data_IF_106740684128
#
_entry.id   IF_106740684128
#
_cell.length_a   1.000
_cell.length_b   1.000
_cell.length_c   1.000
_cell.angle_alpha   90.00
_cell.angle_beta   90.00
_cell.angle_gamma   90.00
#
_symmetry.space_group_name_H-M   'P 1'
#
loop_
_entity.id
_entity.type
_entity.pdbx_description
1 polymer ?
#
# COMPACT_ATOMS: atom_id res chain seq x y z
N UNK A 1 9.17 -12.86 -45.82
CA UNK A 1 10.05 -12.75 -44.98
C UNK A 1 9.92 -11.21 -44.21
N UNK A 2 9.22 -10.39 -44.56
CA UNK A 2 9.31 -9.02 -44.13
C UNK A 2 8.84 -8.32 -43.00
N UNK A 3 7.81 -9.29 -42.13
CA UNK A 3 6.56 -9.04 -41.09
C UNK A 3 6.69 -9.13 -39.62
N UNK A 4 8.06 -10.22 -39.43
CA UNK A 4 8.19 -11.25 -38.17
C UNK A 4 9.30 -9.85 -37.45
N UNK A 5 10.51 -9.75 -38.28
CA UNK A 5 11.12 -9.12 -37.17
C UNK A 5 10.70 -7.63 -36.88
N UNK A 6 9.89 -7.05 -37.61
CA UNK A 6 9.00 -5.37 -37.26
C UNK A 6 8.27 -5.81 -36.20
N UNK A 7 7.69 -7.02 -36.04
CA UNK A 7 6.57 -7.59 -35.21
C UNK A 7 7.46 -7.69 -33.71
N UNK A 8 8.56 -8.60 -33.73
CA UNK A 8 9.26 -8.92 -32.37
C UNK A 8 9.76 -7.52 -32.31
N UNK A 9 9.71 -6.54 -32.83
CA UNK A 9 10.54 -5.37 -31.63
C UNK A 9 9.25 -4.42 -31.21
N UNK A 10 7.91 -5.05 -31.50
CA UNK A 10 7.14 -3.64 -31.35
C UNK A 10 6.89 -3.52 -29.76
N UNK A 11 7.19 -4.68 -28.57
CA UNK A 11 7.21 -4.20 -27.12
C UNK A 11 8.44 -3.00 -27.02
N UNK A 12 9.26 -3.54 -27.60
CA UNK A 12 10.41 -2.42 -27.83
C UNK A 12 9.92 -0.84 -27.61
N UNK A 13 9.48 -0.76 -29.11
CA UNK A 13 9.08 0.72 -29.65
C UNK A 13 7.90 1.46 -28.77
N UNK A 14 7.49 0.65 -27.71
CA UNK A 14 5.92 1.30 -26.87
C UNK A 14 7.07 1.33 -25.30
N UNK A 15 8.21 0.88 -24.65
CA UNK A 15 8.65 0.76 -24.48
C UNK A 15 9.64 2.55 -23.38
N UNK A 16 9.41 2.86 -22.58
CA UNK A 16 9.91 3.68 -21.68
C UNK A 16 11.33 3.64 -20.46
N UNK A 17 12.04 4.09 -20.33
CA UNK A 17 13.06 3.99 -19.41
C UNK A 17 12.39 4.37 -18.17
N UNK A 18 12.60 3.71 -16.81
CA UNK A 18 11.99 3.78 -15.58
C UNK A 18 12.82 4.75 -15.07
N UNK A 19 12.28 6.08 -14.46
CA UNK A 19 12.59 7.49 -13.89
C UNK A 19 12.78 6.77 -11.89
N UNK A 20 13.49 7.59 -11.96
CA UNK A 20 13.59 7.76 -9.86
C UNK A 20 12.44 7.88 -9.02
N UNK A 21 11.42 8.42 -9.78
CA UNK A 21 10.04 8.78 -9.63
C UNK A 21 9.25 7.91 -10.05
N UNK A 22 9.71 6.72 -10.68
CA UNK A 22 8.61 5.38 -10.94
C UNK A 22 8.89 4.54 -9.60
N UNK A 23 7.35 4.38 -9.41
CA UNK A 23 7.14 3.19 -8.23
C UNK A 23 6.70 1.99 -8.45
N UNK A 24 8.04 0.94 -7.99
CA UNK A 24 7.73 -0.67 -8.39
C UNK A 24 6.85 -0.94 -7.29
N UNK A 25 5.48 -1.68 -7.78
CA UNK A 25 4.88 -2.38 -6.62
C UNK A 25 5.52 -3.37 -5.79
N UNK A 26 5.43 -3.96 -5.08
CA UNK A 26 5.43 -5.17 -4.56
C UNK A 26 5.22 -6.75 -5.21
N UNK A 27 3.73 -6.61 -5.74
CA UNK A 27 3.35 -7.54 -6.49
C UNK A 27 4.48 -7.64 -7.71
N UNK A 28 4.96 -6.30 -8.20
CA UNK A 28 5.82 -6.84 -9.48
C UNK A 28 6.99 -7.66 -9.54
N UNK A 29 7.01 -7.77 -8.37
CA UNK A 29 8.52 -8.86 -7.36
C UNK A 29 8.44 -10.71 -8.18
N UNK A 30 6.89 -10.67 -8.37
CA UNK A 30 6.54 -12.01 -8.89
C UNK A 30 7.18 -12.16 -10.31
N UNK A 31 7.56 -11.05 -11.06
CA UNK A 31 7.28 -11.14 -12.51
C UNK A 31 8.79 -10.85 -13.00
N UNK A 32 9.45 -9.62 -11.63
CA UNK A 32 10.64 -9.25 -12.53
C UNK A 32 11.86 -9.92 -12.59
N UNK A 33 12.87 -10.03 -13.62
CA UNK A 33 14.09 -11.39 -13.37
C UNK A 33 13.33 -12.73 -14.19
N UNK A 34 12.02 -12.53 -14.63
CA UNK A 34 11.31 -13.60 -14.87
C UNK A 34 11.50 -14.23 -16.32
N UNK A 35 11.48 -14.64 -17.41
CA UNK A 35 11.22 -14.91 -18.90
C UNK A 35 9.84 -14.67 -19.52
N UNK A 36 9.63 -14.25 -20.26
CA UNK A 36 8.55 -13.67 -21.08
C UNK A 36 8.25 -14.92 -21.94
N UNK A 37 7.44 -16.02 -21.54
CA UNK A 37 7.15 -17.05 -22.40
C UNK A 37 8.22 -18.51 -22.72
N UNK A 38 8.77 -17.74 -21.56
CA UNK A 38 10.72 -18.87 -21.45
C UNK A 38 10.99 -18.93 -22.20
N UNK A 39 11.10 -17.60 -23.11
CA UNK A 39 12.21 -17.29 -23.64
C UNK A 39 13.15 -16.55 -23.00
N UNK A 40 14.90 -17.25 -22.99
CA UNK A 40 15.51 -16.49 -21.98
C UNK A 40 16.63 -15.20 -22.52
N UNK A 41 16.09 -15.06 -23.36
CA UNK A 41 16.53 -13.37 -24.03
C UNK A 41 15.33 -12.60 -23.91
N UNK A 42 14.40 -12.49 -23.37
CA UNK A 42 13.33 -11.94 -23.00
C UNK A 42 13.02 -11.80 -21.56
N UNK A 43 13.66 -11.25 -20.74
CA UNK A 43 14.10 -11.41 -19.73
C UNK A 43 12.81 -10.21 -18.89
N UNK A 44 12.02 -9.89 -18.25
CA UNK A 44 10.83 -9.01 -17.55
C UNK A 44 12.12 -7.97 -16.93
N UNK A 45 12.12 -6.27 -17.56
CA UNK A 45 13.18 -5.15 -16.87
C UNK A 45 14.25 -5.37 -17.10
N UNK A 46 14.54 -6.71 -17.55
CA UNK A 46 16.45 -6.49 -17.77
C UNK A 46 16.61 -6.72 -19.07
N UNK A 47 15.86 -7.35 -20.22
CA UNK A 47 16.32 -7.56 -21.72
C UNK A 47 14.92 -7.74 -22.63
N UNK A 48 13.80 -7.14 -21.68
CA UNK A 48 12.27 -6.87 -21.42
C UNK A 48 11.77 -5.92 -21.26
N UNK A 49 11.16 -4.99 -21.82
CA UNK A 49 10.43 -3.94 -21.09
C UNK A 49 8.68 -4.83 -20.32
N UNK A 50 8.75 -4.08 -19.21
CA UNK A 50 7.56 -4.80 -17.94
C UNK A 50 6.43 -3.92 -18.32
N UNK A 51 5.49 -4.72 -18.38
CA UNK A 51 3.81 -4.70 -18.46
C UNK A 51 3.43 -3.25 -17.94
N UNK A 52 3.15 -2.18 -18.13
CA UNK A 52 2.34 -1.39 -17.84
C UNK A 52 2.00 -1.43 -16.18
N UNK A 53 0.88 -2.56 -15.90
CA UNK A 53 0.28 -2.72 -14.57
C UNK A 53 1.46 -3.19 -13.35
N UNK A 54 2.54 -3.25 -13.51
CA UNK A 54 4.05 -3.36 -12.39
C UNK A 54 4.40 -2.31 -12.54
N UNK A 55 4.06 -0.78 -13.06
CA UNK A 55 4.71 0.31 -12.60
C UNK A 55 3.45 1.40 -12.16
N UNK A 56 3.78 2.10 -11.54
CA UNK A 56 3.36 3.32 -11.58
C UNK A 56 4.14 4.69 -11.81
N UNK A 57 3.74 5.57 -12.96
CA UNK A 57 4.27 6.56 -13.33
C UNK A 57 4.31 7.60 -12.19
N UNK A 58 5.05 8.90 -12.38
CA UNK A 58 4.67 9.78 -11.91
C UNK A 58 3.06 10.73 -12.03
N UNK A 59 3.19 10.38 -13.28
CA UNK A 59 1.69 10.91 -13.64
C UNK A 59 0.30 10.05 -12.93
N UNK A 60 0.21 8.91 -12.89
CA UNK A 60 -0.66 7.88 -12.29
C UNK A 60 -0.17 8.38 -10.67
N UNK A 61 0.58 8.24 -9.99
CA UNK A 61 0.86 8.80 -8.77
C UNK A 61 0.23 9.89 -8.31
N UNK A 62 0.31 10.88 -9.30
CA UNK A 62 -0.34 12.61 -9.39
C UNK A 62 -1.72 12.41 -9.23
N UNK A 63 -2.55 11.34 -10.35
CA UNK A 63 -3.64 11.58 -10.48
C UNK A 63 -4.49 10.82 -9.33
N UNK A 64 -4.04 9.30 -8.72
CA UNK A 64 -4.38 9.11 -7.51
C UNK A 64 -4.62 9.69 -6.97
N UNK A 65 -3.39 10.74 -6.33
CA UNK A 65 -3.25 11.11 -4.90
C UNK A 65 -4.38 12.31 -4.71
N UNK A 66 -4.26 13.16 -6.51
CA UNK A 66 -5.44 14.29 -6.82
C UNK A 66 -6.87 13.51 -6.29
N UNK A 67 -7.29 12.16 -7.16
CA UNK A 67 -8.52 11.48 -6.55
C UNK A 67 -8.60 11.38 -5.08
N UNK A 68 -7.68 10.86 -4.47
CA UNK A 68 -7.63 10.71 -2.99
C UNK A 68 -8.20 11.59 -2.49
N UNK A 69 -7.51 12.92 -2.64
CA UNK A 69 -7.41 14.19 -2.25
C UNK A 69 -9.28 14.62 -2.15
N UNK A 70 -9.49 14.39 -4.03
CA UNK A 70 -11.27 14.37 -3.82
C UNK A 70 -11.81 13.89 -2.99
N UNK A 71 -11.95 12.52 -2.83
CA UNK A 71 -12.93 11.52 -1.81
C UNK A 71 -12.52 12.09 -0.47
N UNK A 72 -11.45 12.74 -0.04
CA UNK A 72 -11.50 13.30 1.67
C UNK A 72 -12.19 14.28 1.38
N UNK A 73 -12.40 15.80 0.45
CA UNK A 73 -13.23 16.18 0.88
C UNK A 73 -14.36 15.96 0.68
N UNK A 74 -15.20 15.34 -0.66
CA UNK A 74 -16.46 14.87 0.06
C UNK A 74 -16.74 14.13 0.96
N UNK A 75 -15.74 13.45 1.33
CA UNK A 75 -16.66 12.75 2.54
C UNK A 75 -16.39 13.74 4.00
N UNK A 76 -15.37 14.76 4.10
CA UNK A 76 -15.21 15.82 5.07
C UNK A 76 -16.43 16.89 4.85
N UNK A 77 -17.05 17.03 3.67
CA UNK A 77 -17.95 17.92 3.37
C UNK A 77 -19.34 17.09 3.84
N UNK A 78 -19.29 15.87 3.23
CA UNK A 78 -20.47 15.31 4.17
C UNK A 78 -20.55 14.80 5.47
N UNK A 79 -19.40 14.97 6.22
CA UNK A 79 -19.84 14.87 7.46
C UNK A 79 -19.86 16.15 8.34
N UNK A 80 -19.60 17.52 7.66
CA UNK A 80 -19.50 18.33 8.41
C UNK A 80 -21.05 19.09 8.48
N UNK A 81 -21.82 18.34 6.97
CA UNK A 81 -23.44 18.89 6.75
C UNK A 81 -24.17 17.96 8.21
N UNK A 82 -23.84 16.82 8.63
CA UNK A 82 -23.95 15.83 9.51
C UNK A 82 -23.06 15.65 10.60
N UNK A 83 -22.86 16.52 11.27
CA UNK A 83 -21.89 16.68 12.57
C UNK A 83 -22.22 16.30 13.72
N UNK A 84 -23.28 16.08 14.03
CA UNK A 84 -23.89 15.82 14.93
C UNK A 84 -23.90 14.31 15.23
N UNK A 85 -23.92 13.84 14.06
CA UNK A 85 -23.89 12.04 13.91
C UNK A 85 -23.01 11.62 13.34
N UNK A 86 -21.92 11.92 12.56
CA UNK A 86 -20.15 11.38 11.68
C UNK A 86 -19.37 12.24 13.05
N UNK A 87 -18.04 11.54 13.20
CA UNK A 87 -17.20 11.62 12.87
C UNK A 87 -15.98 11.12 11.68
N UNK A 88 -14.97 11.94 11.68
CA UNK A 88 -13.96 11.60 10.67
C UNK A 88 -12.74 11.14 11.51
N UNK A 89 -12.30 9.87 11.45
CA UNK A 89 -11.31 9.21 11.28
C UNK A 89 -10.00 9.86 10.30
N UNK A 90 -9.18 10.44 10.45
CA UNK A 90 -7.78 10.45 9.99
C UNK A 90 -6.50 9.94 9.62
N UNK A 91 -7.32 8.78 8.72
CA UNK A 91 -6.17 7.75 8.90
C UNK A 91 -4.97 8.64 8.04
N UNK A 92 -5.10 9.25 6.72
CA UNK A 92 -4.02 9.47 6.38
C UNK A 92 -2.83 9.70 6.82
N UNK A 93 -3.43 10.81 7.92
CA UNK A 93 -2.56 11.35 9.45
C UNK A 93 -2.10 10.68 9.79
N UNK A 94 -2.63 9.81 10.64
CA UNK A 94 -2.57 8.42 11.03
C UNK A 94 -1.42 7.98 11.15
N UNK A 95 -1.40 7.60 9.53
CA UNK A 95 -0.52 6.64 9.22
C UNK A 95 0.84 7.50 8.59
N UNK A 96 0.86 8.93 8.72
CA UNK A 96 2.05 9.27 8.24
C UNK A 96 2.47 9.77 9.42
N UNK A 97 1.76 9.51 10.77
CA UNK A 97 2.52 10.23 12.15
C UNK A 97 3.18 8.53 12.43
N UNK A 98 2.56 7.70 12.28
CA UNK A 98 2.94 6.20 12.43
C UNK A 98 4.46 5.95 11.56
N UNK A 99 4.65 6.33 10.24
CA UNK A 99 5.52 6.62 9.45
C UNK A 99 6.80 7.30 10.13
N UNK A 100 6.45 8.45 10.16
CA UNK A 100 7.60 9.43 11.02
C UNK A 100 7.84 9.03 12.57
N UNK A 101 7.28 8.29 13.52
CA UNK A 101 7.24 7.71 14.37
C UNK A 101 8.12 6.41 14.59
N UNK A 102 8.12 5.55 12.94
CA UNK A 102 8.98 4.43 12.42
C UNK A 102 8.29 3.53 13.46
N UNK A 103 7.48 3.28 14.92
CA UNK A 103 7.04 2.36 15.62
C UNK A 103 5.91 2.66 16.49
N UNK A 104 5.65 1.80 16.84
CA UNK A 104 4.14 2.36 17.42
C UNK A 104 4.11 1.22 18.79
N UNK A 105 3.43 0.90 19.81
CA UNK A 105 3.62 0.64 21.04
C UNK A 105 2.41 0.82 21.91
N UNK A 106 1.77 -0.47 22.00
CA UNK A 106 0.30 -0.51 22.43
C UNK A 106 0.42 -1.92 23.21
N UNK A 107 -0.34 -2.09 24.89
CA UNK A 107 -0.62 -2.92 25.16
C UNK A 107 0.87 -4.04 25.46
N UNK A 108 1.60 -3.68 25.30
CA UNK A 108 3.29 -4.57 25.43
C UNK A 108 3.67 -4.93 24.19
N UNK A 109 2.75 -4.83 22.95
CA UNK A 109 3.18 -4.89 21.71
C UNK A 109 3.93 -4.01 20.67
N UNK A 110 4.94 -4.01 20.30
CA UNK A 110 5.08 -3.11 18.71
C UNK A 110 5.26 -3.71 17.83
N UNK A 111 4.53 -2.48 16.84
CA UNK A 111 4.10 -2.26 15.60
C UNK A 111 5.07 -1.74 14.58
N UNK A 112 5.47 -1.71 13.58
CA UNK A 112 6.71 -1.17 12.87
C UNK A 112 5.46 -0.85 11.19
N UNK A 113 5.74 0.21 10.31
CA UNK A 113 5.81 0.77 9.84
C UNK A 113 6.13 -0.08 8.52
N UNK A 114 6.07 -1.60 8.53
CA UNK A 114 6.72 -2.46 7.43
C UNK A 114 5.31 -3.97 7.32
N UNK A 115 6.09 -4.68 6.02
CA UNK A 115 5.46 -6.21 6.29
C UNK A 115 6.54 -6.59 6.90
N UNK A 116 7.60 -6.35 7.35
CA UNK A 116 8.81 -7.67 7.96
C UNK A 116 8.68 -8.14 9.26
N UNK A 117 8.39 -9.34 9.15
CA UNK A 117 8.18 -10.03 10.89
C UNK A 117 9.59 -9.35 11.21
N UNK A 118 9.22 -9.61 12.83
CA UNK A 118 8.06 -9.81 14.00
C UNK A 118 7.06 -8.50 14.46
N UNK A 119 7.15 -7.18 13.86
CA UNK A 119 6.97 -6.49 14.59
C UNK A 119 6.27 -5.94 12.88
N UNK A 120 6.16 -5.87 11.05
CA UNK A 120 5.67 -5.37 11.23
C UNK A 120 3.44 -5.48 11.07
N UNK A 121 3.22 -4.30 10.79
CA UNK A 121 2.05 -4.03 10.47
C UNK A 121 1.35 -4.06 9.31
N UNK A 122 1.71 -4.34 8.42
CA UNK A 122 1.56 -5.03 6.97
C UNK A 122 1.77 -6.59 6.82
N UNK A 123 1.04 -7.11 5.81
CA UNK A 123 1.07 -8.79 5.25
C UNK A 123 2.09 -8.47 4.28
N UNK A 124 2.63 -9.49 3.79
CA UNK A 124 3.37 -10.02 2.84
C UNK A 124 3.18 -9.61 1.32
N UNK A 125 1.70 -9.04 1.16
CA UNK A 125 1.26 -8.60 -0.10
C UNK A 125 1.68 -7.23 -0.35
N UNK A 126 2.64 -5.88 1.24
CA UNK A 126 2.91 -4.76 1.50
C UNK A 126 2.00 -3.80 1.19
N UNK A 127 0.37 -4.03 0.99
CA UNK A 127 -0.35 -3.11 0.83
C UNK A 127 -1.94 -3.59 1.92
N UNK A 128 -1.85 -4.57 2.29
CA UNK A 128 -3.20 -4.36 3.40
C UNK A 128 -2.35 -4.84 4.49
N UNK A 129 -2.60 -4.14 5.65
CA UNK A 129 -2.62 -3.95 7.00
C UNK A 129 -2.84 -5.92 7.23
N UNK A 130 -2.20 -5.89 8.57
CA UNK A 130 -2.55 -7.24 8.76
C UNK A 130 -3.14 -7.53 9.54
N UNK A 131 -3.67 -8.57 10.71
CA UNK A 131 -4.87 -8.81 11.69
C UNK A 131 -4.47 -7.14 12.92
N UNK A 132 -2.86 -7.57 13.44
CA UNK A 132 -2.62 -6.11 13.98
C UNK A 132 -2.98 -4.79 13.76
N UNK A 133 -2.23 -4.49 12.65
CA UNK A 133 -2.06 -3.14 11.95
C UNK A 133 -3.81 -2.93 11.70
N UNK A 134 -4.39 -4.09 11.14
CA UNK A 134 -6.01 -3.66 11.10
C UNK A 134 -6.70 -3.36 12.50
N UNK A 135 -6.23 -3.80 13.76
CA UNK A 135 -6.69 -3.24 15.07
C UNK A 135 -5.90 -1.42 15.33
N UNK A 136 -4.56 -1.31 14.78
CA UNK A 136 -3.96 -0.25 15.12
C UNK A 136 -5.09 0.55 14.21
N UNK A 137 -5.55 0.28 13.36
CA UNK A 137 -6.37 1.24 12.29
C UNK A 137 -7.72 1.18 13.03
N UNK A 138 -8.21 0.57 13.81
CA UNK A 138 -9.46 0.22 14.27
C UNK A 138 -9.79 1.09 15.36
N UNK A 139 -8.24 1.16 16.03
CA UNK A 139 -8.01 2.36 16.92
C UNK A 139 -8.23 3.75 16.45
N UNK A 140 -7.79 4.06 15.26
CA UNK A 140 -8.15 5.61 15.13
C UNK A 140 -9.59 5.94 14.69
N UNK A 141 -10.45 4.81 14.27
CA UNK A 141 -12.15 5.18 14.46
C UNK A 141 -12.33 5.68 15.55
N UNK A 142 -11.87 4.47 16.61
CA UNK A 142 -12.58 4.56 18.05
C UNK A 142 -12.18 5.80 18.67
N UNK A 143 -10.89 6.34 18.49
CA UNK A 143 -10.23 7.45 18.72
C UNK A 143 -11.27 8.87 18.62
N UNK A 144 -11.13 8.60 17.01
CA UNK A 144 -12.01 10.19 16.40
C UNK A 144 -13.67 10.04 16.69
N UNK A 145 -14.54 8.62 17.02
CA UNK A 145 -15.95 8.41 17.57
C UNK A 145 -15.17 8.79 19.17
N UNK A 146 -14.46 8.41 19.91
CA UNK A 146 -14.76 9.05 21.42
C UNK A 146 -14.49 10.22 21.39
N UNK A 147 -13.64 10.80 20.46
CA UNK A 147 -13.06 12.27 21.22
C UNK A 147 -14.54 13.31 20.35
N UNK A 148 -15.17 12.89 19.01
CA UNK A 148 -16.32 13.50 18.96
C UNK A 148 -17.21 13.42 19.71
N UNK A 149 -18.14 12.57 20.48
CA UNK A 149 -19.13 11.91 21.09
C UNK A 149 -19.18 12.09 22.40
N UNK A 150 -17.09 12.15 22.98
CA UNK A 150 -17.38 11.77 24.43
C UNK A 150 -17.70 10.19 24.97
N UNK A 151 -17.31 9.85 23.92
CA UNK A 151 -17.89 7.79 24.30
C UNK A 151 -16.77 7.57 25.13
N UNK A 152 -17.14 6.15 25.57
CA UNK A 152 -16.05 5.65 26.28
C UNK A 152 -15.54 4.14 25.60
N UNK A 153 -15.52 3.84 23.63
CA UNK A 153 -15.50 2.89 23.45
C UNK A 153 -13.88 2.30 23.66
N UNK A 154 -14.00 1.23 24.41
CA UNK A 154 -12.64 0.57 24.64
C UNK A 154 -11.76 0.25 23.20
N UNK A 155 -10.17 0.38 23.30
CA UNK A 155 -9.56 -0.06 21.96
C UNK A 155 -9.32 -1.11 22.08
N UNK A 156 -9.59 -1.51 21.06
CA UNK A 156 -8.61 -3.09 20.08
C UNK A 156 -7.49 -3.49 21.01
N UNK A 157 -6.94 -4.39 21.59
CA UNK A 157 -6.08 -4.43 21.92
C UNK A 157 -4.94 -4.96 21.20
N UNK A 158 -3.99 -4.77 20.93
CA UNK A 158 -3.06 -5.05 19.74
C UNK A 158 -2.40 -6.52 19.93
N UNK A 159 -2.12 -6.43 21.33
CA UNK A 159 -1.94 -7.80 22.15
C UNK A 159 -2.49 -9.52 21.78
N UNK A 160 -4.27 -9.09 21.09
CA UNK A 160 -5.21 -9.87 21.05
C UNK A 160 -5.20 -10.26 19.45
N UNK A 161 -3.99 -9.75 18.66
CA UNK A 161 -4.44 -9.85 17.27
C UNK A 161 -2.99 -10.26 17.03
N UNK A 162 -2.56 -11.48 15.75
CA UNK A 162 -1.65 -11.76 15.67
C UNK A 162 -1.17 -11.00 14.34
N UNK A 163 0.47 -11.24 13.95
CA UNK A 163 1.11 -9.93 12.97
C UNK A 163 1.15 -10.92 11.99
N UNK A 164 2.42 -10.57 11.26
CA UNK A 164 3.09 -11.64 9.89
C UNK A 164 4.00 -12.27 10.83
N UNK A 165 3.45 -13.68 10.87
CA UNK A 165 4.73 -14.97 11.09
C UNK A 165 6.29 -14.75 11.15
N UNK A 166 7.09 -15.40 11.63
CA UNK A 166 8.43 -15.90 10.74
C UNK A 166 7.98 -16.93 10.23
N UNK A 167 8.80 -17.23 8.90
CA UNK A 167 8.75 -18.32 8.27
C UNK A 167 9.21 -19.60 8.87
N UNK A 168 8.25 -20.53 9.54
CA UNK A 168 8.11 -21.92 10.17
C UNK A 168 9.26 -22.78 9.58
N UNK A 169 10.58 -22.09 9.29
CA UNK A 169 11.90 -23.05 8.47
C UNK A 169 11.54 -23.04 6.94
N UNK A 170 12.55 -23.16 6.35
CA UNK A 170 12.70 -23.03 5.12
C UNK A 170 12.40 -24.79 4.19
#
# INVERSE_FOLDING_TARGET
>A
AGNTAAAALLPYAKARQATATDLVPLAAGSVLGTCNGGNPLAVWGVSFPVPDKYMLTANETGAILARTAQFNATINSAVANYSSRFAVADIAKGYKDFLTAKAFISDGVMITPSFAPPTGAFSEDGLHPNSRGYAFTANMFIDAINAKFGSTIPKASLAAYSGTGLPVTP
#
